data_IF_246193594561
#
_entry.id   IF_246193594561
#
_cell.length_a   1.000
_cell.length_b   1.000
_cell.length_c   1.000
_cell.angle_alpha   90.00
_cell.angle_beta   90.00
_cell.angle_gamma   90.00
#
_symmetry.space_group_name_H-M   'P 1'
#
loop_
_entity.id
_entity.type
_entity.pdbx_description
1 polymer ?
#
# COMPACT_ATOMS: atom_id res chain seq x y z
N UNK A 1 -25.45 -47.43 -21.98
CA UNK A 1 -24.52 -47.53 -22.34
C UNK A 1 -23.64 -46.52 -21.72
N UNK A 2 -23.39 -45.67 -21.07
CA UNK A 2 -22.74 -45.13 -20.38
C UNK A 2 -21.47 -45.21 -19.37
N UNK A 3 -22.40 -45.97 -18.56
CA UNK A 3 -21.70 -46.20 -17.15
C UNK A 3 -20.26 -46.86 -16.98
N UNK A 4 -19.78 -47.92 -18.14
CA UNK A 4 -18.26 -48.32 -18.25
C UNK A 4 -17.68 -47.46 -18.53
N UNK A 5 -17.74 -45.66 -18.96
CA UNK A 5 -17.10 -44.91 -18.94
C UNK A 5 -17.06 -44.28 -17.93
N UNK A 6 -17.60 -43.94 -17.27
CA UNK A 6 -18.09 -43.50 -15.92
C UNK A 6 -16.95 -44.01 -14.89
N UNK A 7 -17.47 -45.22 -14.68
CA UNK A 7 -16.24 -45.93 -13.50
C UNK A 7 -15.00 -46.15 -14.23
N UNK A 8 -14.21 -46.21 -15.85
CA UNK A 8 -13.25 -46.33 -16.13
C UNK A 8 -12.64 -44.58 -15.41
N UNK A 9 -13.07 -43.78 -15.91
CA UNK A 9 -13.27 -42.27 -15.65
C UNK A 9 -12.62 -42.17 -14.06
N UNK A 10 -13.47 -42.96 -12.99
CA UNK A 10 -13.69 -43.21 -11.43
C UNK A 10 -11.89 -43.58 -11.02
N UNK A 11 -12.11 -45.11 -11.58
CA UNK A 11 -11.00 -45.87 -11.23
C UNK A 11 -9.73 -45.52 -11.62
N UNK A 12 -9.45 -44.64 -12.50
CA UNK A 12 -8.28 -44.74 -13.51
C UNK A 12 -7.23 -43.49 -11.93
N UNK A 13 -6.16 -44.33 -11.92
CA UNK A 13 -5.38 -43.17 -11.58
C UNK A 13 -4.99 -41.86 -11.84
N UNK A 14 -5.41 -40.89 -11.29
CA UNK A 14 -5.24 -39.71 -11.30
C UNK A 14 -3.79 -39.06 -11.06
N UNK A 15 -2.85 -38.88 -11.99
CA UNK A 15 -1.50 -38.22 -11.77
C UNK A 15 -1.81 -36.62 -11.08
N UNK A 16 -1.88 -36.68 -10.19
CA UNK A 16 -2.14 -35.36 -8.92
C UNK A 16 -0.38 -34.83 -8.98
N UNK A 17 -0.68 -33.62 -10.11
CA UNK A 17 0.84 -32.85 -9.99
C UNK A 17 0.68 -31.86 -9.03
N UNK A 18 1.30 -32.58 -7.80
CA UNK A 18 1.63 -31.37 -6.73
C UNK A 18 1.95 -30.73 -6.98
N UNK A 19 2.14 -29.06 -6.74
CA UNK A 19 2.59 -28.00 -6.60
C UNK A 19 3.26 -28.17 -4.91
N UNK A 20 4.40 -27.68 -4.98
CA UNK A 20 5.36 -27.54 -3.77
C UNK A 20 4.54 -26.78 -2.67
N UNK A 21 3.78 -27.44 -1.51
CA UNK A 21 3.02 -26.95 -0.16
C UNK A 21 4.07 -25.61 0.25
N UNK A 22 3.71 -24.37 -0.03
CA UNK A 22 4.17 -23.60 0.67
C UNK A 22 3.44 -23.37 2.06
N UNK A 23 4.42 -22.85 3.08
CA UNK A 23 3.68 -22.59 4.55
C UNK A 23 3.70 -20.94 4.21
N UNK A 24 2.14 -20.58 4.33
CA UNK A 24 1.83 -19.06 4.79
C UNK A 24 2.30 -18.41 5.33
N UNK A 25 2.87 -19.21 6.56
CA UNK A 25 3.33 -18.27 7.62
C UNK A 25 4.90 -18.46 7.27
N UNK A 26 5.65 -18.85 6.73
CA UNK A 26 7.47 -18.32 6.37
C UNK A 26 7.15 -17.30 5.28
N UNK A 27 7.63 -16.28 5.67
CA UNK A 27 7.90 -14.87 4.79
C UNK A 27 9.31 -15.23 4.74
N UNK A 28 9.91 -15.56 3.29
CA UNK A 28 11.29 -15.11 2.73
C UNK A 28 11.53 -13.91 2.15
N UNK A 29 12.87 -13.06 2.70
CA UNK A 29 13.19 -12.26 1.69
C UNK A 29 13.03 -12.64 0.30
N UNK A 30 12.32 -11.51 -0.64
CA UNK A 30 12.24 -11.64 -1.67
C UNK A 30 13.30 -11.23 -2.40
N UNK A 31 14.28 -10.78 -1.95
CA UNK A 31 15.45 -9.37 -2.59
C UNK A 31 17.08 -10.30 -2.52
N UNK A 32 17.79 -9.62 -2.84
CA UNK A 32 19.28 -10.05 -2.74
C UNK A 32 19.69 -8.85 -2.56
N UNK A 33 20.65 -8.64 -1.70
CA UNK A 33 21.52 -7.00 -1.26
C UNK A 33 23.08 -7.43 -1.89
N UNK A 34 23.57 -6.19 -2.66
CA UNK A 34 25.04 -6.71 -3.01
C UNK A 34 25.48 -6.96 -2.60
N UNK A 35 27.23 -7.63 -2.07
CA UNK A 35 27.35 -7.71 -0.91
C UNK A 35 28.58 -6.34 -0.61
N UNK A 36 28.45 -5.65 -1.81
CA UNK A 36 29.43 -4.29 -1.52
C UNK A 36 28.11 -3.10 -0.46
N UNK A 37 26.79 -3.36 -0.40
CA UNK A 37 26.01 -2.31 0.02
C UNK A 37 25.79 -3.08 1.61
N UNK A 38 26.23 -4.51 1.70
CA UNK A 38 26.34 -5.19 2.78
C UNK A 38 27.37 -4.61 3.78
N UNK A 39 28.46 -4.40 3.55
CA UNK A 39 29.31 -3.69 3.80
C UNK A 39 29.55 -2.61 4.73
N UNK A 40 28.66 -2.10 4.05
CA UNK A 40 28.06 -0.58 4.51
C UNK A 40 26.91 -0.48 6.27
N UNK A 41 26.67 -2.00 6.23
CA UNK A 41 25.62 -1.68 7.05
C UNK A 41 27.13 -2.08 8.74
N UNK A 42 26.38 -1.90 9.78
CA UNK A 42 27.50 -2.24 10.99
C UNK A 42 27.30 -3.67 11.13
N UNK A 43 25.92 -4.22 10.76
CA UNK A 43 26.23 -5.73 11.17
C UNK A 43 25.46 -6.64 10.14
N UNK A 44 25.67 -7.79 9.99
CA UNK A 44 25.10 -8.79 9.15
C UNK A 44 23.87 -8.79 9.09
N UNK A 45 22.90 -7.93 8.29
CA UNK A 45 21.69 -8.35 9.07
C UNK A 45 20.79 -9.73 8.49
N UNK A 46 20.10 -10.47 9.62
CA UNK A 46 19.76 -11.86 9.17
C UNK A 46 18.09 -11.49 9.58
N UNK A 47 17.60 -12.06 8.56
CA UNK A 47 15.86 -12.37 8.41
C UNK A 47 15.59 -13.01 9.09
N UNK A 48 14.50 -12.86 10.15
CA UNK A 48 13.86 -13.42 11.09
C UNK A 48 12.67 -13.95 10.66
N UNK A 49 12.49 -15.00 10.99
CA UNK A 49 11.34 -16.35 10.36
C UNK A 49 9.67 -15.94 11.09
N UNK A 50 9.88 -14.90 12.20
CA UNK A 50 9.07 -14.87 13.19
C UNK A 50 8.38 -13.74 13.21
N UNK A 51 9.71 -12.52 12.61
CA UNK A 51 8.91 -11.07 12.97
C UNK A 51 8.48 -10.75 12.01
N UNK A 52 8.15 -9.49 12.04
CA UNK A 52 7.37 -8.65 11.15
C UNK A 52 8.38 -8.39 9.84
N UNK A 53 7.21 -8.21 8.66
CA UNK A 53 8.48 -7.63 7.27
C UNK A 53 8.62 -6.63 7.71
N UNK A 54 8.12 -5.45 8.07
CA UNK A 54 8.72 -4.47 8.12
C UNK A 54 10.02 -4.15 9.12
N UNK A 55 9.65 -4.94 10.16
CA UNK A 55 11.29 -4.94 11.10
C UNK A 55 12.08 -5.34 10.60
N UNK A 56 12.09 -7.02 9.70
CA UNK A 56 12.82 -7.46 8.70
C UNK A 56 13.47 -6.34 7.82
N UNK A 57 12.75 -5.75 7.02
CA UNK A 57 13.37 -4.95 6.00
C UNK A 57 13.98 -3.93 6.42
N UNK A 58 13.72 -2.88 7.31
CA UNK A 58 14.19 -2.34 8.21
C UNK A 58 15.87 -2.62 8.72
N UNK A 59 15.84 -3.73 9.07
CA UNK A 59 17.42 -3.99 9.60
C UNK A 59 18.61 -4.28 8.39
N UNK A 60 17.42 -4.77 7.05
CA UNK A 60 18.57 -4.54 5.94
C UNK A 60 18.87 -2.85 5.41
N UNK A 61 18.40 -1.94 5.90
CA UNK A 61 17.94 -0.90 5.68
C UNK A 61 17.30 -0.57 4.33
N UNK A 62 16.39 -1.29 4.22
CA UNK A 62 14.94 -0.90 3.07
C UNK A 62 14.17 -0.91 3.39
N UNK A 63 13.50 0.09 2.55
CA UNK A 63 12.21 0.64 3.38
C UNK A 63 10.86 -0.07 2.50
N UNK A 64 10.29 -0.92 2.85
CA UNK A 64 8.65 -1.89 3.02
C UNK A 64 8.35 -1.33 1.80
N UNK A 65 7.78 0.54 2.63
CA UNK A 65 6.81 0.92 1.93
C UNK A 65 7.27 2.30 1.68
N UNK A 66 7.04 2.16 0.36
CA UNK A 66 7.93 3.76 -0.16
C UNK A 66 6.93 4.66 0.23
N UNK A 67 5.51 5.00 0.08
CA UNK A 67 5.22 6.13 0.78
C UNK A 67 4.79 5.67 1.93
N UNK A 68 5.75 5.58 2.86
CA UNK A 68 5.97 5.79 4.20
C UNK A 68 7.04 6.98 4.20
N UNK A 69 7.93 7.29 3.29
CA UNK A 69 8.61 8.32 3.28
C UNK A 69 8.08 9.70 2.60
N UNK A 70 6.93 9.31 1.84
CA UNK A 70 6.61 11.01 1.27
C UNK A 70 5.58 11.27 2.87
N UNK A 71 5.08 10.37 3.51
CA UNK A 71 4.38 10.56 4.55
C UNK A 71 4.78 11.77 5.82
N UNK A 72 6.37 11.50 5.88
CA UNK A 72 7.65 12.36 6.24
C UNK A 72 7.79 13.74 5.94
N UNK A 73 8.01 13.62 4.27
CA UNK A 73 7.55 15.19 3.67
C UNK A 73 6.79 15.83 3.63
N UNK A 74 5.29 14.96 3.55
CA UNK A 74 4.17 15.94 4.24
C UNK A 74 3.99 16.85 4.87
N UNK A 75 4.53 18.18 4.54
CA UNK A 75 4.17 19.24 5.14
C UNK A 75 3.40 19.15 6.82
N UNK A 76 3.52 19.78 7.56
CA UNK A 76 2.19 19.24 8.70
C UNK A 76 1.48 19.48 8.58
N UNK A 77 0.26 18.69 8.59
CA UNK A 77 -1.27 18.90 7.80
C UNK A 77 -1.45 19.72 9.40
N UNK A 78 -2.08 20.47 8.51
CA UNK A 78 -2.71 21.96 9.51
C UNK A 78 -3.38 21.27 10.15
N UNK A 79 -3.47 21.52 11.68
CA UNK A 79 -4.36 20.99 12.36
C UNK A 79 -5.78 21.38 12.10
N UNK A 80 -7.10 20.14 11.85
CA UNK A 80 -8.26 20.81 12.03
C UNK A 80 -8.61 21.90 12.80
N UNK A 81 -8.46 22.45 13.39
CA UNK A 81 -8.52 23.68 14.41
C UNK A 81 -10.29 23.85 13.64
N UNK A 82 -10.94 23.29 14.55
CA UNK A 82 -12.62 23.54 14.02
C UNK A 82 -12.80 25.00 14.08
N UNK A 83 -11.82 25.99 14.32
CA UNK A 83 -12.79 27.26 14.60
C UNK A 83 -11.66 28.23 13.14
N UNK A 84 -11.34 27.65 12.34
CA UNK A 84 -11.16 28.32 11.16
C UNK A 84 -12.12 29.22 10.86
N UNK A 85 -12.42 31.11 11.71
CA UNK A 85 -13.09 32.11 11.34
C UNK A 85 -12.77 32.13 9.70
N UNK A 86 -13.22 31.50 8.93
CA UNK A 86 -12.74 32.04 7.38
C UNK A 86 -12.47 33.36 7.10
N UNK A 87 -11.14 33.45 6.98
CA UNK A 87 -10.36 34.74 6.42
C UNK A 87 -10.96 35.06 5.32
N UNK A 88 -11.13 36.37 5.20
CA UNK A 88 -11.79 36.98 3.57
C UNK A 88 -10.74 36.86 2.65
N UNK A 89 -9.51 36.63 3.19
CA UNK A 89 -8.28 36.96 1.92
C UNK A 89 -7.97 35.43 0.70
N UNK A 90 -9.00 34.61 1.36
CA UNK A 90 -8.92 32.84 0.66
C UNK A 90 -10.06 33.01 -0.83
N UNK A 91 -9.84 32.97 -1.65
CA UNK A 91 -10.22 33.08 -2.76
C UNK A 91 -11.42 31.85 -3.52
N UNK A 92 -12.45 32.14 -3.71
CA UNK A 92 -13.96 31.06 -3.17
C UNK A 92 -13.67 29.99 -3.94
N UNK A 93 -12.96 30.02 -5.00
CA UNK A 93 -12.15 29.07 -6.27
C UNK A 93 -10.95 27.60 -5.62
N UNK A 94 -10.17 28.43 -4.67
CA UNK A 94 -9.55 27.55 -3.30
C UNK A 94 -10.12 26.81 -2.84
N UNK A 95 -10.88 27.42 -1.84
CA UNK A 95 -12.18 27.10 -1.14
C UNK A 95 -12.97 25.86 -1.87
N UNK A 96 -13.55 26.02 -3.07
CA UNK A 96 -14.49 25.40 -3.48
C UNK A 96 -13.65 23.86 -3.92
N UNK A 97 -12.62 24.37 -4.61
CA UNK A 97 -11.38 22.86 -4.86
C UNK A 97 -10.69 21.93 -3.81
N UNK A 98 -10.45 22.39 -2.27
CA UNK A 98 -10.34 21.58 -1.05
C UNK A 98 -11.62 21.19 -0.35
N UNK A 99 -12.63 21.46 -0.86
CA UNK A 99 -13.88 21.05 -0.32
C UNK A 99 -14.50 21.78 0.86
N UNK A 100 -13.88 22.82 1.45
CA UNK A 100 -13.98 23.69 2.18
C UNK A 100 -15.65 24.43 2.48
N UNK A 101 -16.11 24.86 3.46
CA UNK A 101 -17.48 25.53 3.57
C UNK A 101 -17.03 26.78 3.62
N UNK A 102 -17.54 28.24 2.51
CA UNK A 102 -17.24 29.61 2.79
C UNK A 102 -18.62 29.55 4.29
N UNK A 103 -18.04 30.98 4.85
CA UNK A 103 -18.61 31.34 5.95
C UNK A 103 -19.99 31.56 6.33
N UNK A 104 -21.16 31.59 4.65
CA UNK A 104 -22.31 31.55 4.88
C UNK A 104 -23.09 30.32 5.02
N UNK A 105 -22.20 29.33 4.54
CA UNK A 105 -22.56 27.83 4.78
C UNK A 105 -22.78 27.38 3.43
N UNK A 106 -22.53 28.12 2.35
CA UNK A 106 -23.22 27.85 1.11
C UNK A 106 -21.77 27.47 0.18
N UNK A 107 -22.10 26.17 -0.50
CA UNK A 107 -20.72 25.63 -1.74
C UNK A 107 -20.93 26.87 -2.59
N UNK A 108 -19.48 27.26 -2.95
CA UNK A 108 -19.83 27.54 -4.53
C UNK A 108 -20.42 26.95 -5.80
N UNK A 109 -21.11 27.37 -6.78
CA UNK A 109 -21.51 26.90 -7.85
C UNK A 109 -21.06 26.28 -8.40
N UNK A 110 -21.18 24.77 -8.95
CA UNK A 110 -19.86 24.41 -9.73
C UNK A 110 -19.78 25.37 -11.18
N UNK A 111 -18.65 25.43 -12.08
CA UNK A 111 -18.57 26.44 -12.56
C UNK A 111 -18.43 25.06 -13.85
N UNK A 112 -19.36 25.36 -15.17
CA UNK A 112 -18.98 24.72 -16.20
C UNK A 112 -17.72 24.33 -17.01
N UNK A 113 -17.05 23.49 -17.63
CA UNK A 113 -15.97 23.19 -17.70
C UNK A 113 -15.81 24.10 -19.16
N UNK A 114 -16.84 24.70 -19.78
CA UNK A 114 -16.71 25.34 -21.23
C UNK A 114 -17.02 26.52 -20.65
N UNK A 115 -16.80 28.07 -21.56
CA UNK A 115 -16.97 28.71 -21.46
C UNK A 115 -17.84 29.07 -22.92
N UNK A 116 -19.04 29.22 -22.68
CA UNK A 116 -19.76 29.54 -24.24
C UNK A 116 -19.77 31.15 -24.79
#
# INVERSE_FOLDING_TARGET
>A
MGGSRRKYKNSRPKVRVGLPKKNPKVLKPTFTIPPKLLQSLAEDPKWDEKGSVTQNYNSFGVVNDPNSLTDSLQAPSVSDDPNDSGSDLEEDDLKSALGKRRRDGKSAFPQPLTSI
#
